data_IF_335852821877
#
_entry.id   IF_335852821877
#
_cell.length_a   1.000
_cell.length_b   1.000
_cell.length_c   1.000
_cell.angle_alpha   90.00
_cell.angle_beta   90.00
_cell.angle_gamma   90.00
#
_symmetry.space_group_name_H-M   'P 1'
#
loop_
_entity.id
_entity.type
_entity.pdbx_description
1 polymer ?
2 non-polymer ?
3 water ?
#
# COMPACT_ATOMS: atom_id res chain seq x y z
N UNK A 21 13.22 -13.03 25.20
CA UNK A 21 11.83 -13.44 25.59
C UNK A 21 10.92 -13.53 24.37
N UNK A 22 10.60 -12.40 23.74
CA UNK A 22 9.66 -12.31 22.58
C UNK A 22 10.00 -11.09 21.72
N UNK A 23 10.71 -11.27 20.58
CA UNK A 23 11.06 -10.16 19.69
C UNK A 23 9.86 -9.40 19.10
N UNK A 24 10.15 -8.32 18.34
CA UNK A 24 9.16 -7.49 17.62
C UNK A 24 8.60 -8.26 16.41
N UNK A 25 7.28 -8.24 16.25
CA UNK A 25 6.54 -9.00 15.19
C UNK A 25 6.86 -8.39 13.82
N UNK A 26 7.46 -9.18 12.92
CA UNK A 26 7.72 -8.76 11.52
C UNK A 26 7.53 -9.96 10.59
N UNK A 27 7.63 -9.71 9.29
CA UNK A 27 7.64 -10.75 8.24
C UNK A 27 9.09 -11.01 7.86
N UNK A 28 9.48 -12.28 7.75
CA UNK A 28 10.85 -12.65 7.32
C UNK A 28 10.93 -12.39 5.82
N UNK A 29 12.12 -12.48 5.20
CA UNK A 29 12.28 -12.11 3.80
C UNK A 29 11.34 -12.86 2.83
N UNK A 30 11.15 -14.17 3.01
CA UNK A 30 10.25 -14.97 2.16
C UNK A 30 8.80 -14.50 2.36
N UNK A 31 8.38 -14.34 3.60
CA UNK A 31 7.01 -13.88 3.96
C UNK A 31 6.78 -12.50 3.37
N UNK A 32 7.77 -11.62 3.49
CA UNK A 32 7.72 -10.23 2.97
C UNK A 32 7.46 -10.26 1.46
N UNK A 33 8.17 -11.12 0.72
CA UNK A 33 8.02 -11.24 -0.76
C UNK A 33 6.58 -11.66 -1.10
N UNK A 34 6.03 -12.62 -0.36
CA UNK A 34 4.67 -13.16 -0.61
C UNK A 34 3.66 -12.09 -0.19
N UNK A 35 3.91 -11.38 0.92
CA UNK A 35 3.02 -10.29 1.35
C UNK A 35 2.93 -9.26 0.23
N UNK A 36 4.05 -8.86 -0.36
CA UNK A 36 4.07 -7.83 -1.42
C UNK A 36 3.21 -8.29 -2.59
N UNK A 37 3.33 -9.55 -2.98
CA UNK A 37 2.58 -10.12 -4.12
C UNK A 37 1.07 -10.05 -3.81
N UNK A 38 0.66 -10.44 -2.63
CA UNK A 38 -0.78 -10.36 -2.21
C UNK A 38 -1.22 -8.88 -2.16
N UNK A 39 -0.40 -8.01 -1.56
CA UNK A 39 -0.68 -6.56 -1.40
C UNK A 39 -1.00 -5.95 -2.77
N UNK A 40 -0.12 -6.18 -3.73
CA UNK A 40 -0.25 -5.58 -5.07
C UNK A 40 -1.46 -6.19 -5.78
N UNK A 41 -1.70 -7.49 -5.60
CA UNK A 41 -2.83 -8.21 -6.26
C UNK A 41 -4.14 -7.60 -5.76
N UNK A 42 -4.23 -7.40 -4.45
CA UNK A 42 -5.47 -6.88 -3.84
C UNK A 42 -5.69 -5.44 -4.27
N UNK A 43 -4.62 -4.65 -4.30
CA UNK A 43 -4.63 -3.24 -4.77
C UNK A 43 -5.20 -3.19 -6.20
N UNK A 44 -4.65 -4.00 -7.10
CA UNK A 44 -5.03 -4.07 -8.53
C UNK A 44 -6.54 -4.34 -8.65
N UNK A 45 -7.07 -5.23 -7.82
CA UNK A 45 -8.50 -5.65 -7.84
C UNK A 45 -9.41 -4.48 -7.45
N UNK A 46 -8.89 -3.49 -6.73
CA UNK A 46 -9.68 -2.31 -6.28
C UNK A 46 -9.95 -1.38 -7.47
N UNK A 47 -9.18 -1.50 -8.56
CA UNK A 47 -9.27 -0.58 -9.74
C UNK A 47 -10.68 -0.61 -10.35
N UNK A 48 -11.35 -1.77 -10.39
CA UNK A 48 -12.58 -1.95 -11.20
C UNK A 48 -13.84 -1.82 -10.31
N UNK A 49 -13.87 -0.85 -9.39
CA UNK A 49 -14.86 -0.85 -8.27
C UNK A 49 -15.20 0.57 -7.80
N UNK A 50 -16.38 0.72 -7.18
CA UNK A 50 -16.83 1.94 -6.46
C UNK A 50 -16.66 1.78 -4.95
N UNK A 51 -16.92 2.83 -4.14
CA UNK A 51 -16.62 2.82 -2.72
C UNK A 51 -16.94 1.49 -2.01
N UNK A 52 -15.98 1.00 -1.21
CA UNK A 52 -16.14 -0.21 -0.36
C UNK A 52 -16.24 0.22 1.11
N UNK A 53 -17.34 -0.16 1.81
CA UNK A 53 -17.45 0.05 3.25
C UNK A 53 -16.24 -0.51 4.02
N UNK A 54 -15.35 -1.22 3.31
CA UNK A 54 -14.26 -2.00 3.92
C UNK A 54 -13.02 -1.10 4.13
N UNK A 55 -12.84 -0.02 3.33
CA UNK A 55 -11.77 0.98 3.62
C UNK A 55 -12.21 1.82 4.79
N UNK A 56 -11.27 2.20 5.65
CA UNK A 56 -11.55 3.02 6.86
C UNK A 56 -11.72 4.47 6.45
N UNK A 57 -10.94 4.91 5.46
CA UNK A 57 -11.05 6.26 4.88
C UNK A 57 -11.00 6.15 3.36
N UNK A 58 -11.77 6.98 2.67
CA UNK A 58 -11.85 6.96 1.19
C UNK A 58 -10.68 7.77 0.63
N UNK A 59 -9.45 7.26 0.81
CA UNK A 59 -8.21 7.93 0.32
C UNK A 59 -7.05 6.93 0.20
N UNK A 60 -5.84 7.44 -0.06
CA UNK A 60 -4.62 6.64 -0.36
C UNK A 60 -4.23 5.83 0.89
N UNK A 61 -4.28 6.43 2.07
CA UNK A 61 -3.94 5.77 3.34
C UNK A 61 -4.96 4.64 3.60
N UNK A 62 -6.21 4.87 3.23
CA UNK A 62 -7.32 3.90 3.32
C UNK A 62 -7.05 2.70 2.45
N UNK A 63 -6.60 2.92 1.21
CA UNK A 63 -6.31 1.82 0.25
C UNK A 63 -5.14 0.98 0.76
N UNK A 64 -4.07 1.63 1.22
CA UNK A 64 -2.83 0.95 1.72
C UNK A 64 -3.19 0.08 2.93
N UNK A 65 -3.94 0.62 3.91
CA UNK A 65 -4.32 -0.10 5.15
C UNK A 65 -5.17 -1.32 4.76
N UNK A 66 -6.12 -1.12 3.87
CA UNK A 66 -7.04 -2.16 3.37
C UNK A 66 -6.21 -3.28 2.73
N UNK A 67 -5.38 -2.94 1.74
CA UNK A 67 -4.64 -3.94 0.96
C UNK A 67 -3.72 -4.73 1.89
N UNK A 68 -3.06 -4.05 2.83
CA UNK A 68 -2.13 -4.70 3.81
C UNK A 68 -2.93 -5.66 4.69
N UNK A 69 -4.08 -5.23 5.19
CA UNK A 69 -4.93 -6.02 6.11
C UNK A 69 -5.43 -7.26 5.38
N UNK A 70 -5.89 -7.09 4.15
CA UNK A 70 -6.44 -8.19 3.30
C UNK A 70 -5.28 -9.14 2.93
N UNK A 71 -4.09 -8.62 2.66
CA UNK A 71 -2.90 -9.41 2.30
C UNK A 71 -2.53 -10.38 3.42
N UNK A 72 -2.80 -10.01 4.69
CA UNK A 72 -2.41 -10.79 5.86
C UNK A 72 -3.53 -11.75 6.30
N UNK A 73 -4.72 -11.67 5.70
CA UNK A 73 -5.83 -12.57 6.02
C UNK A 73 -5.54 -13.98 5.49
N UNK A 74 -6.14 -14.96 6.13
CA UNK A 74 -6.26 -16.34 5.57
C UNK A 74 -7.12 -16.24 4.31
N UNK A 75 -6.56 -16.58 3.16
CA UNK A 75 -7.23 -16.45 1.84
C UNK A 75 -7.95 -17.75 1.51
N UNK A 76 -9.06 -17.99 2.23
CA UNK A 76 -9.95 -19.18 2.09
C UNK A 76 -10.93 -18.95 0.93
N UNK A 77 -11.73 -19.97 0.61
CA UNK A 77 -12.75 -19.92 -0.46
C UNK A 77 -13.65 -18.70 -0.32
N UNK A 78 -14.18 -18.47 0.88
CA UNK A 78 -15.09 -17.34 1.18
C UNK A 78 -14.42 -16.01 0.83
N UNK A 79 -13.14 -15.86 1.21
CA UNK A 79 -12.36 -14.62 0.97
C UNK A 79 -12.16 -14.46 -0.54
N UNK A 80 -11.83 -15.56 -1.22
CA UNK A 80 -11.54 -15.51 -2.68
C UNK A 80 -12.80 -15.02 -3.41
N UNK A 81 -13.96 -15.60 -3.08
CA UNK A 81 -15.27 -15.25 -3.72
C UNK A 81 -15.56 -13.76 -3.46
N UNK A 82 -15.41 -13.32 -2.21
CA UNK A 82 -15.73 -11.94 -1.79
C UNK A 82 -14.88 -10.94 -2.59
N UNK A 83 -13.66 -11.33 -2.97
CA UNK A 83 -12.65 -10.40 -3.56
C UNK A 83 -12.43 -10.72 -5.04
N UNK A 84 -13.25 -11.63 -5.59
CA UNK A 84 -13.27 -12.02 -7.01
C UNK A 84 -11.95 -12.63 -7.49
N UNK A 85 -11.30 -13.44 -6.66
CA UNK A 85 -9.97 -14.05 -6.94
C UNK A 85 -10.09 -15.59 -6.97
N UNK A 86 -11.30 -16.09 -7.20
CA UNK A 86 -11.69 -17.52 -7.03
C UNK A 86 -11.03 -18.42 -8.10
N UNK A 87 -10.86 -17.92 -9.32
CA UNK A 87 -10.34 -18.71 -10.47
C UNK A 87 -9.04 -18.07 -10.98
N UNK A 88 -7.96 -18.07 -10.18
CA UNK A 88 -6.72 -17.28 -10.46
C UNK A 88 -5.48 -18.05 -10.00
N UNK A 89 -4.33 -17.80 -10.63
CA UNK A 89 -3.01 -18.18 -10.10
C UNK A 89 -2.62 -17.11 -9.11
N UNK A 90 -2.61 -17.47 -7.83
CA UNK A 90 -2.44 -16.51 -6.72
C UNK A 90 -1.07 -16.72 -6.11
N UNK A 91 -0.56 -15.77 -5.31
CA UNK A 91 0.67 -16.00 -4.57
C UNK A 91 0.46 -17.13 -3.57
N UNK A 92 1.54 -17.74 -3.04
CA UNK A 92 1.46 -18.78 -2.01
C UNK A 92 0.75 -18.27 -0.75
N UNK A 93 0.09 -19.13 0.05
CA UNK A 93 -0.44 -18.75 1.39
C UNK A 93 0.76 -18.60 2.32
N UNK A 94 0.66 -17.71 3.29
CA UNK A 94 1.67 -17.57 4.37
C UNK A 94 1.22 -18.39 5.58
N UNK A 95 2.16 -19.07 6.23
CA UNK A 95 2.00 -19.60 7.59
C UNK A 95 2.38 -18.49 8.56
N UNK A 96 1.40 -17.69 8.98
CA UNK A 96 1.63 -16.52 9.86
C UNK A 96 1.07 -16.82 11.24
N UNK A 97 1.65 -16.25 12.29
CA UNK A 97 1.05 -16.18 13.65
C UNK A 97 -0.17 -15.28 13.61
N UNK A 98 -1.16 -15.46 14.51
CA UNK A 98 -2.20 -14.44 14.70
C UNK A 98 -1.63 -13.02 14.84
N UNK A 99 -0.50 -12.85 15.54
CA UNK A 99 0.10 -11.51 15.78
C UNK A 99 0.52 -10.88 14.44
N UNK A 100 1.07 -11.71 13.56
CA UNK A 100 1.53 -11.29 12.22
C UNK A 100 0.32 -10.94 11.35
N UNK A 101 -0.77 -11.70 11.45
CA UNK A 101 -1.99 -11.47 10.66
C UNK A 101 -2.64 -10.16 11.12
N UNK A 102 -2.30 -9.72 12.34
CA UNK A 102 -2.87 -8.48 12.95
C UNK A 102 -1.95 -7.26 12.70
N UNK A 103 -0.88 -7.40 11.93
CA UNK A 103 0.13 -6.30 11.77
C UNK A 103 -0.51 -5.03 11.19
N UNK A 104 -1.44 -5.13 10.24
CA UNK A 104 -2.11 -3.94 9.61
C UNK A 104 -3.35 -3.52 10.40
N UNK A 105 -3.48 -4.03 11.62
CA UNK A 105 -4.49 -3.57 12.61
C UNK A 105 -3.78 -2.91 13.80
N UNK A 106 -2.46 -2.86 13.81
CA UNK A 106 -1.71 -2.37 14.99
C UNK A 106 -0.57 -1.47 14.52
N UNK A 107 -0.93 -0.30 14.00
CA UNK A 107 0.03 0.72 13.53
C UNK A 107 0.53 1.55 14.72
N UNK A 108 1.82 1.86 14.68
CA UNK A 108 2.45 2.87 15.56
C UNK A 108 1.85 4.25 15.28
N UNK A 109 1.52 4.95 16.34
CA UNK A 109 0.82 6.26 16.28
C UNK A 109 1.78 7.35 16.79
N UNK A 110 2.97 6.95 17.25
CA UNK A 110 3.90 7.84 17.95
C UNK A 110 3.82 7.67 19.46
N UNK A 111 4.95 7.86 20.14
CA UNK A 111 5.03 7.82 21.60
C UNK A 111 4.60 6.47 22.12
N UNK A 112 4.83 5.42 21.31
CA UNK A 112 4.52 4.02 21.67
C UNK A 112 3.04 3.70 21.60
N UNK A 113 2.19 4.65 21.17
CA UNK A 113 0.71 4.44 21.10
C UNK A 113 0.43 3.63 19.86
N UNK A 114 -0.60 2.79 19.92
CA UNK A 114 -0.93 1.83 18.83
C UNK A 114 -2.41 1.95 18.50
N UNK A 115 -2.74 1.79 17.22
CA UNK A 115 -4.13 1.85 16.77
C UNK A 115 -4.33 1.12 15.45
N UNK A 116 -5.59 0.83 15.11
CA UNK A 116 -5.90 0.03 13.94
C UNK A 116 -5.87 0.79 12.60
N UNK A 117 -5.83 2.11 12.64
CA UNK A 117 -5.92 2.95 11.42
C UNK A 117 -4.77 3.95 11.38
N UNK A 118 -4.48 4.41 10.18
CA UNK A 118 -3.28 5.24 9.93
C UNK A 118 -3.64 6.19 8.78
N UNK A 119 -3.28 7.47 8.88
CA UNK A 119 -3.27 8.42 7.75
C UNK A 119 -1.88 8.36 7.12
N UNK A 120 -1.67 9.10 6.04
CA UNK A 120 -0.42 9.10 5.25
C UNK A 120 0.80 9.46 6.13
N UNK A 121 0.73 10.56 6.89
CA UNK A 121 1.88 11.07 7.71
C UNK A 121 2.25 9.99 8.75
N UNK A 122 1.28 9.45 9.48
CA UNK A 122 1.55 8.45 10.56
C UNK A 122 2.14 7.18 9.92
N UNK A 123 1.64 6.82 8.75
CA UNK A 123 2.10 5.61 8.02
C UNK A 123 3.58 5.77 7.68
N UNK A 124 3.95 6.90 7.07
CA UNK A 124 5.38 7.12 6.70
C UNK A 124 6.22 7.34 7.97
N UNK A 125 5.78 8.23 8.88
CA UNK A 125 6.58 8.63 10.05
C UNK A 125 6.87 7.46 11.00
N UNK A 126 5.88 6.63 11.30
CA UNK A 126 5.95 5.65 12.41
C UNK A 126 5.91 4.22 11.89
N UNK A 127 5.65 4.00 10.61
CA UNK A 127 5.34 2.63 10.11
C UNK A 127 6.04 2.36 8.79
N UNK A 128 7.05 3.15 8.45
CA UNK A 128 7.78 2.94 7.19
C UNK A 128 9.27 3.25 7.37
N UNK A 129 10.10 2.77 6.43
CA UNK A 129 11.50 3.23 6.34
C UNK A 129 11.84 3.52 4.89
N UNK A 130 12.69 4.51 4.71
CA UNK A 130 13.14 4.98 3.38
C UNK A 130 13.80 3.85 2.62
N UNK A 131 13.43 3.68 1.36
CA UNK A 131 14.20 2.85 0.40
C UNK A 131 15.18 3.77 -0.34
N UNK A 132 14.69 4.89 -0.86
CA UNK A 132 15.49 5.86 -1.61
C UNK A 132 14.59 6.65 -2.54
N UNK A 133 15.17 7.27 -3.58
CA UNK A 133 14.39 8.08 -4.55
C UNK A 133 14.54 7.50 -5.96
N UNK A 134 15.00 6.25 -6.07
CA UNK A 134 15.23 5.59 -7.38
C UNK A 134 14.28 4.40 -7.50
N UNK A 135 13.27 4.51 -8.37
CA UNK A 135 12.23 3.45 -8.58
C UNK A 135 12.91 2.15 -9.03
N UNK A 136 14.07 2.25 -9.67
CA UNK A 136 14.87 1.06 -10.07
C UNK A 136 15.07 0.16 -8.86
N UNK A 137 15.09 0.73 -7.66
CA UNK A 137 15.43 0.00 -6.41
C UNK A 137 14.15 -0.38 -5.63
N UNK A 138 12.99 0.14 -6.05
CA UNK A 138 11.68 -0.14 -5.42
C UNK A 138 11.26 -1.60 -5.69
N UNK A 139 10.59 -2.21 -4.72
CA UNK A 139 9.92 -3.52 -4.87
C UNK A 139 8.42 -3.30 -4.95
N UNK A 140 7.67 -4.23 -5.56
CA UNK A 140 6.21 -4.15 -5.60
C UNK A 140 5.67 -3.96 -4.19
N UNK A 141 4.80 -2.97 -4.00
CA UNK A 141 4.15 -2.64 -2.72
C UNK A 141 4.86 -1.52 -1.97
N UNK A 142 6.02 -1.06 -2.48
CA UNK A 142 6.73 0.11 -1.90
C UNK A 142 5.86 1.35 -2.15
N UNK A 143 5.96 2.36 -1.29
CA UNK A 143 5.07 3.53 -1.31
C UNK A 143 5.85 4.76 -1.82
N UNK A 144 5.26 5.47 -2.73
CA UNK A 144 5.83 6.71 -3.30
C UNK A 144 5.17 7.88 -2.58
N UNK A 145 5.93 8.63 -1.79
CA UNK A 145 5.44 9.66 -0.86
C UNK A 145 5.70 11.03 -1.45
N UNK A 146 4.65 11.84 -1.58
CA UNK A 146 4.72 13.21 -2.14
C UNK A 146 4.19 14.23 -1.13
N UNK A 147 4.83 15.40 -1.06
CA UNK A 147 4.34 16.56 -0.29
C UNK A 147 4.07 17.70 -1.26
N UNK A 148 2.80 18.01 -1.52
CA UNK A 148 2.41 19.08 -2.46
C UNK A 148 2.19 20.40 -1.71
N UNK A 149 2.38 20.39 -0.38
CA UNK A 149 2.35 21.61 0.45
C UNK A 149 1.31 21.46 1.53
N UNK A 150 0.06 21.75 1.18
CA UNK A 150 -1.11 21.67 2.08
C UNK A 150 -1.44 20.18 2.30
N UNK A 151 -1.07 19.33 1.34
CA UNK A 151 -1.59 17.94 1.26
C UNK A 151 -0.44 16.98 0.91
N UNK A 152 -0.42 15.81 1.56
CA UNK A 152 0.63 14.79 1.34
C UNK A 152 -0.06 13.57 0.74
N UNK A 153 0.62 12.81 -0.12
CA UNK A 153 -0.01 11.67 -0.82
C UNK A 153 0.94 10.49 -0.89
N UNK A 154 0.34 9.32 -0.95
CA UNK A 154 1.01 8.03 -1.15
C UNK A 154 0.46 7.44 -2.45
N UNK A 155 1.37 7.02 -3.31
CA UNK A 155 1.05 6.17 -4.46
C UNK A 155 1.69 4.81 -4.20
N UNK A 156 1.18 3.75 -4.82
CA UNK A 156 1.76 2.40 -4.65
C UNK A 156 2.54 2.07 -5.92
N UNK A 157 3.82 1.77 -5.78
CA UNK A 157 4.61 1.16 -6.87
C UNK A 157 4.18 -0.29 -7.03
N UNK A 158 3.60 -0.66 -8.18
CA UNK A 158 3.01 -2.01 -8.39
C UNK A 158 4.01 -2.93 -9.09
N UNK A 159 5.17 -2.41 -9.49
CA UNK A 159 6.24 -3.19 -10.16
C UNK A 159 6.43 -2.76 -11.59
N UNK A 160 5.35 -2.41 -12.29
CA UNK A 160 5.42 -2.00 -13.72
C UNK A 160 4.41 -0.88 -13.96
N UNK A 161 3.70 -0.47 -12.91
CA UNK A 161 2.72 0.63 -12.90
C UNK A 161 2.56 1.19 -11.49
N UNK A 162 1.82 2.29 -11.38
CA UNK A 162 1.58 3.08 -10.16
C UNK A 162 0.08 3.18 -9.94
N UNK A 163 -0.38 2.76 -8.76
CA UNK A 163 -1.77 2.92 -8.30
C UNK A 163 -1.80 4.16 -7.42
N UNK A 164 -2.81 4.99 -7.60
CA UNK A 164 -2.97 6.24 -6.80
C UNK A 164 -4.45 6.53 -6.62
N UNK A 165 -4.76 7.48 -5.74
CA UNK A 165 -6.15 7.89 -5.44
C UNK A 165 -6.35 9.31 -5.96
N UNK A 166 -7.42 9.56 -6.70
CA UNK A 166 -7.67 10.86 -7.39
C UNK A 166 -7.83 11.96 -6.35
N UNK A 167 -8.15 11.58 -5.10
CA UNK A 167 -8.44 12.51 -3.99
C UNK A 167 -9.93 12.83 -3.88
N UNK A 168 -10.75 12.20 -4.73
CA UNK A 168 -12.20 12.49 -4.86
C UNK A 168 -12.96 11.22 -5.21
N UNK A 169 -13.59 10.58 -4.22
CA UNK A 169 -14.46 9.40 -4.42
C UNK A 169 -15.91 9.85 -4.50
N UNK A 170 -16.72 9.10 -5.23
CA UNK A 170 -18.18 9.33 -5.35
C UNK A 170 -18.86 8.00 -5.11
N UNK A 171 -20.22 7.97 -5.00
CA UNK A 171 -20.92 6.71 -4.76
C UNK A 171 -20.65 5.60 -5.78
N UNK A 172 -20.10 5.91 -6.96
CA UNK A 172 -19.87 4.93 -8.05
C UNK A 172 -18.38 4.79 -8.38
N UNK A 173 -17.52 5.57 -7.73
CA UNK A 173 -16.08 5.63 -8.07
C UNK A 173 -15.27 5.73 -6.78
N UNK A 174 -14.43 4.73 -6.51
CA UNK A 174 -13.59 4.68 -5.28
C UNK A 174 -12.37 5.60 -5.45
N UNK A 175 -12.19 6.20 -6.64
CA UNK A 175 -11.12 7.19 -6.89
C UNK A 175 -9.79 6.54 -7.23
N UNK A 176 -9.75 5.21 -7.26
CA UNK A 176 -8.51 4.44 -7.54
C UNK A 176 -8.20 4.47 -9.04
N UNK A 177 -6.93 4.68 -9.39
CA UNK A 177 -6.46 4.81 -10.78
C UNK A 177 -5.13 4.07 -10.90
N UNK A 178 -4.79 3.64 -12.11
CA UNK A 178 -3.52 2.97 -12.43
C UNK A 178 -2.88 3.73 -13.59
N UNK A 179 -1.59 4.05 -13.51
CA UNK A 179 -0.86 4.71 -14.61
C UNK A 179 0.52 4.05 -14.74
N UNK A 180 1.00 3.89 -15.96
CA UNK A 180 2.39 3.49 -16.25
C UNK A 180 3.31 4.67 -15.92
N UNK A 181 4.57 4.41 -15.60
CA UNK A 181 5.58 5.47 -15.44
C UNK A 181 5.60 6.32 -16.71
N UNK A 182 5.57 5.68 -17.88
CA UNK A 182 5.62 6.36 -19.19
C UNK A 182 4.47 7.38 -19.27
N UNK A 183 3.22 6.94 -19.04
CA UNK A 183 2.02 7.80 -19.19
C UNK A 183 2.08 8.90 -18.12
N UNK A 184 2.64 8.62 -16.96
CA UNK A 184 2.76 9.63 -15.88
C UNK A 184 3.74 10.74 -16.31
N UNK A 185 4.76 10.42 -17.10
CA UNK A 185 5.75 11.41 -17.61
C UNK A 185 5.07 12.35 -18.63
N UNK A 186 3.96 11.93 -19.23
CA UNK A 186 3.21 12.74 -20.23
C UNK A 186 2.33 13.78 -19.51
N UNK A 187 2.07 13.60 -18.21
CA UNK A 187 1.10 14.44 -17.46
C UNK A 187 1.53 15.90 -17.53
N UNK A 188 0.62 16.80 -17.93
CA UNK A 188 0.82 18.27 -17.89
C UNK A 188 1.08 18.67 -16.42
N UNK A 189 0.38 18.04 -15.48
CA UNK A 189 0.63 18.17 -14.02
C UNK A 189 1.94 17.41 -13.72
N UNK A 190 3.06 18.14 -13.65
CA UNK A 190 4.43 17.59 -13.52
C UNK A 190 4.78 17.33 -12.05
N UNK A 191 3.86 17.59 -11.12
CA UNK A 191 4.12 17.53 -9.64
C UNK A 191 4.31 16.08 -9.16
N UNK A 192 4.06 15.06 -10.00
CA UNK A 192 4.02 13.64 -9.57
C UNK A 192 5.20 12.82 -10.12
N UNK A 193 6.09 13.46 -10.88
CA UNK A 193 7.30 12.80 -11.47
C UNK A 193 8.14 12.23 -10.34
N UNK A 194 8.38 10.90 -10.33
CA UNK A 194 9.16 10.29 -9.26
C UNK A 194 10.66 10.32 -9.56
N UNK A 195 11.25 11.52 -9.62
CA UNK A 195 12.73 11.63 -9.80
C UNK A 195 13.29 12.82 -9.00
N UNK A 196 14.61 12.96 -9.06
CA UNK A 196 15.47 13.85 -8.25
C UNK A 196 14.99 15.29 -8.37
N UNK A 197 14.60 15.66 -9.59
CA UNK A 197 14.24 17.01 -10.08
C UNK A 197 12.90 17.46 -9.51
N UNK A 198 12.14 16.56 -8.89
CA UNK A 198 10.81 16.90 -8.36
C UNK A 198 10.89 17.14 -6.85
N UNK A 199 10.85 18.41 -6.39
CA UNK A 199 10.93 18.69 -4.97
C UNK A 199 9.75 18.16 -4.15
N UNK A 200 8.64 17.82 -4.83
CA UNK A 200 7.38 17.35 -4.18
C UNK A 200 7.45 15.83 -3.97
N UNK A 201 8.36 15.17 -4.66
CA UNK A 201 8.66 13.72 -4.52
C UNK A 201 9.64 13.60 -3.37
N UNK A 202 9.16 13.08 -2.24
CA UNK A 202 9.95 13.03 -0.98
C UNK A 202 10.80 11.76 -0.96
N UNK A 203 10.21 10.63 -1.35
CA UNK A 203 10.93 9.36 -1.40
C UNK A 203 10.02 8.16 -1.58
N UNK A 204 10.66 7.02 -1.57
CA UNK A 204 10.06 5.67 -1.67
C UNK A 204 10.27 4.99 -0.34
N UNK A 205 9.18 4.54 0.28
CA UNK A 205 9.14 3.97 1.65
C UNK A 205 8.59 2.55 1.58
N UNK A 206 9.15 1.70 2.44
CA UNK A 206 8.75 0.31 2.67
C UNK A 206 8.01 0.22 4.01
N UNK A 207 6.90 -0.49 4.04
CA UNK A 207 6.20 -0.84 5.30
C UNK A 207 7.23 -1.46 6.27
N UNK A 208 7.25 -0.98 7.51
CA UNK A 208 8.32 -1.24 8.51
C UNK A 208 8.32 -2.72 8.92
N UNK A 209 7.18 -3.40 8.82
CA UNK A 209 7.09 -4.80 9.24
C UNK A 209 7.64 -5.72 8.13
N UNK A 210 8.05 -5.20 6.98
CA UNK A 210 8.67 -6.05 5.92
C UNK A 210 10.19 -6.13 6.14
N UNK A 211 10.79 -7.25 5.77
CA UNK A 211 12.24 -7.52 5.88
C UNK A 211 12.99 -6.68 4.83
N UNK A 212 14.28 -6.43 5.06
CA UNK A 212 15.14 -5.61 4.17
C UNK A 212 15.87 -6.53 3.19
#
# INVERSE_FOLDING_TARGET
>A
MRRLTAFGLALLLLASGVARGEPAVTLDPQQSQVFRAWFVRIAQEQLRQGPSPRWHQQDCAGLVRFAANEALKVHDGKWLRANGLSNRYLPPELALSPEQRRLAQNWQQGGGQVGPYVNAIKLVQFNSRLVGRDLNQARPGDLMFYDQGDDQHLMIWMGRSIAYHTGSSTPTDNGMRSVSLQQLMTWKDTRWIPDESNPNFIGIYRLAFLSQ
#
